data_IF_544507194866
#
_entry.id   IF_544507194866
#
_cell.length_a   1.000
_cell.length_b   1.000
_cell.length_c   1.000
_cell.angle_alpha   90.00
_cell.angle_beta   90.00
_cell.angle_gamma   90.00
#
_symmetry.space_group_name_H-M   'P 1'
#
loop_
_entity.id
_entity.type
_entity.pdbx_description
1 polymer ?
#
# COMPACT_ATOMS: atom_id res chain seq x y z
N UNK A 1 -11.77 -11.73 -40.85
CA UNK A 1 -11.81 -10.33 -40.18
C UNK A 1 -10.04 -10.55 -39.18
N UNK A 2 -9.00 -10.09 -39.22
CA UNK A 2 -8.25 -10.34 -38.08
C UNK A 2 -8.56 -9.34 -36.87
N UNK A 3 -8.63 -9.95 -36.10
CA UNK A 3 -8.83 -9.14 -34.90
C UNK A 3 -7.35 -8.24 -34.55
N UNK A 4 -7.96 -6.68 -34.20
CA UNK A 4 -7.18 -5.90 -33.94
C UNK A 4 -6.11 -6.76 -32.83
N UNK A 5 -4.53 -5.99 -33.01
CA UNK A 5 -3.27 -6.69 -32.37
C UNK A 5 -3.94 -6.22 -30.68
N UNK A 6 -3.86 -6.91 -29.47
CA UNK A 6 -3.92 -6.77 -28.04
C UNK A 6 -2.87 -5.37 -28.20
N UNK A 7 -3.30 -4.49 -27.06
CA UNK A 7 -2.93 -3.54 -26.51
C UNK A 7 -1.26 -3.94 -26.11
N UNK A 8 -0.14 -2.62 -26.82
CA UNK A 8 1.23 -3.44 -25.64
C UNK A 8 1.35 -3.61 -24.16
N UNK A 9 1.57 -4.32 -23.44
CA UNK A 9 1.99 -4.34 -22.22
C UNK A 9 3.15 -3.22 -22.10
N UNK A 10 2.89 -2.63 -21.06
CA UNK A 10 3.37 -1.03 -20.03
C UNK A 10 4.09 -1.12 -18.80
N UNK A 11 5.43 -1.75 -18.92
CA UNK A 11 6.15 -2.59 -17.83
C UNK A 11 6.07 -1.27 -17.11
N UNK A 12 6.06 -0.10 -17.34
CA UNK A 12 6.59 1.30 -16.24
C UNK A 12 5.17 1.42 -15.37
N UNK A 13 3.97 1.36 -16.15
CA UNK A 13 2.47 1.15 -15.62
C UNK A 13 2.30 0.83 -14.55
N UNK A 14 2.91 -0.74 -15.14
CA UNK A 14 2.67 -1.90 -14.32
C UNK A 14 3.76 -1.99 -12.93
N UNK A 15 5.06 -1.54 -13.08
CA UNK A 15 5.95 -1.50 -11.64
C UNK A 15 5.90 0.17 -10.75
N UNK A 16 5.24 0.87 -11.79
CA UNK A 16 4.97 2.31 -11.12
C UNK A 16 3.46 2.26 -9.99
N UNK A 17 2.78 1.83 -10.71
CA UNK A 17 1.23 0.99 -10.15
C UNK A 17 1.45 0.29 -8.94
N UNK A 18 2.05 -0.87 -8.89
CA UNK A 18 2.71 -1.68 -8.06
C UNK A 18 2.97 -1.24 -6.90
N UNK A 19 4.59 -0.25 -7.15
CA UNK A 19 4.70 0.45 -6.10
C UNK A 19 4.21 1.13 -5.62
N UNK A 20 3.70 2.30 -6.12
CA UNK A 20 2.47 3.27 -5.12
C UNK A 20 1.31 2.26 -4.61
N UNK A 21 0.67 1.03 -4.97
CA UNK A 21 -0.69 0.49 -4.67
C UNK A 21 0.12 -0.47 -3.12
N UNK A 22 1.55 -0.45 -3.16
CA UNK A 22 2.25 -1.06 -2.05
C UNK A 22 2.51 -0.18 -0.92
N UNK A 23 3.12 0.81 -1.40
CA UNK A 23 3.26 2.14 -0.65
C UNK A 23 2.35 2.81 0.14
N UNK A 24 0.95 2.90 -0.92
CA UNK A 24 -0.38 3.67 -0.02
C UNK A 24 -1.03 2.73 0.86
N UNK A 25 -1.22 1.23 0.56
CA UNK A 25 -1.68 0.37 1.62
C UNK A 25 -0.74 -0.20 2.43
N UNK A 26 0.38 -0.01 2.13
CA UNK A 26 0.95 0.06 3.45
C UNK A 26 1.41 1.03 4.61
N UNK A 27 1.41 2.14 4.16
CA UNK A 27 0.72 3.29 4.78
C UNK A 27 -0.30 3.69 5.31
N UNK A 28 -1.12 3.32 4.90
CA UNK A 28 -2.60 3.19 5.14
C UNK A 28 -2.44 2.45 6.56
N UNK A 29 -2.10 1.10 6.70
CA UNK A 29 -2.12 -0.04 7.90
C UNK A 29 -1.44 1.12 9.00
N UNK A 30 0.07 1.54 8.65
CA UNK A 30 0.67 2.71 9.66
C UNK A 30 -0.15 3.81 10.53
N UNK A 31 -0.73 4.35 9.20
CA UNK A 31 -1.70 5.25 9.59
C UNK A 31 -2.91 4.58 10.72
N UNK A 32 -3.23 3.62 10.38
CA UNK A 32 -4.64 2.84 11.52
C UNK A 32 -4.08 2.86 12.18
N UNK A 33 -2.67 2.25 12.52
CA UNK A 33 -2.44 1.86 13.82
C UNK A 33 -2.21 2.42 14.82
N UNK A 34 -1.24 4.41 14.21
CA UNK A 34 -0.89 5.92 14.65
C UNK A 34 -2.52 6.14 15.46
N UNK A 35 -3.57 5.89 14.36
CA UNK A 35 -5.11 6.41 15.13
C UNK A 35 -5.32 5.64 16.55
N UNK A 36 -5.32 4.53 16.41
CA UNK A 36 -5.68 2.96 17.46
C UNK A 36 -5.04 3.71 18.44
N UNK A 37 -3.46 4.02 18.26
CA UNK A 37 -2.56 4.37 19.68
C UNK A 37 -2.90 5.61 20.00
N UNK A 38 -3.08 6.91 19.04
CA UNK A 38 -3.95 7.90 19.88
C UNK A 38 -4.97 8.21 20.88
N UNK A 39 -6.18 6.78 20.05
CA UNK A 39 -7.38 7.05 21.01
C UNK A 39 -7.37 5.73 22.06
N UNK A 40 -6.20 5.48 22.36
CA UNK A 40 -5.53 4.55 23.18
C UNK A 40 -5.15 5.03 24.57
N UNK A 41 -4.28 6.04 24.11
CA UNK A 41 -3.32 7.24 25.10
C UNK A 41 -4.47 8.29 25.32
N UNK A 42 -5.44 8.78 24.71
CA UNK A 42 -6.53 9.40 25.34
C UNK A 42 -7.17 8.65 26.57
N UNK A 43 -7.45 7.27 26.28
CA UNK A 43 -9.18 6.70 27.12
C UNK A 43 -8.43 5.98 28.55
N UNK A 44 -6.83 5.60 28.57
CA UNK A 44 -5.95 4.59 29.17
C UNK A 44 -5.26 5.41 30.66
N UNK A 45 -5.51 5.67 31.76
CA UNK A 45 -4.24 5.86 32.73
C UNK A 45 -3.44 4.89 32.51
N UNK A 46 -1.92 6.13 32.78
CA UNK A 46 -0.82 5.80 32.26
C UNK A 46 -0.24 4.55 32.50
N UNK A 47 -0.27 4.03 33.81
CA UNK A 47 -0.38 2.70 33.81
C UNK A 47 -0.71 1.50 33.74
N UNK A 48 -2.17 1.47 33.05
CA UNK A 48 -2.76 0.32 32.13
C UNK A 48 -2.21 0.32 30.90
N UNK A 49 -1.76 1.26 30.09
CA UNK A 49 -1.35 1.33 28.95
C UNK A 49 -0.33 0.75 28.59
N UNK A 50 1.01 0.32 29.42
CA UNK A 50 2.18 -0.08 29.51
C UNK A 50 2.25 -1.41 29.77
N UNK A 51 0.75 -1.99 30.21
CA UNK A 51 1.16 -3.15 30.97
C UNK A 51 -0.09 -4.48 30.45
N UNK A 52 -0.77 -4.19 29.69
CA UNK A 52 -1.90 -4.60 28.70
C UNK A 52 -1.76 -4.62 27.28
N UNK A 53 -1.46 -4.16 26.63
CA UNK A 53 -1.38 -3.50 25.16
C UNK A 53 -0.48 -3.77 24.47
N UNK A 54 -0.71 -5.05 23.92
CA UNK A 54 0.49 -5.68 22.45
C UNK A 54 0.80 -3.76 21.58
N UNK A 55 1.62 -3.49 21.55
CA UNK A 55 2.07 -2.04 21.40
C UNK A 55 1.61 -2.04 19.71
N UNK A 56 0.63 -1.06 19.74
CA UNK A 56 -0.17 -1.07 18.53
C UNK A 56 1.14 -0.33 17.43
N UNK A 57 1.22 0.48 17.71
CA UNK A 57 2.53 1.03 16.55
C UNK A 57 3.39 -0.30 15.65
N UNK A 58 4.22 -1.14 16.77
CA UNK A 58 5.18 -2.46 16.32
C UNK A 58 4.27 -3.10 15.56
N UNK A 59 2.78 -3.59 16.07
CA UNK A 59 1.97 -3.82 15.29
C UNK A 59 1.49 -3.43 13.53
N UNK A 60 1.35 -2.08 13.91
CA UNK A 60 0.98 -1.40 12.46
C UNK A 60 2.32 -1.10 11.72
N UNK A 61 3.62 -0.98 12.14
CA UNK A 61 4.79 -1.62 11.40
C UNK A 61 5.10 -2.13 11.04
N UNK A 62 4.93 -3.76 11.65
CA UNK A 62 4.91 -5.22 10.85
C UNK A 62 3.75 -5.25 9.77
N UNK A 63 2.54 -4.41 10.27
CA UNK A 63 1.38 -4.61 8.90
C UNK A 63 1.37 -4.03 7.81
N UNK A 64 2.46 -2.62 7.94
CA UNK A 64 2.61 -1.97 6.91
C UNK A 64 3.77 -2.46 5.92
N UNK A 65 4.71 -2.88 6.65
CA UNK A 65 5.65 -3.57 5.82
C UNK A 65 5.32 -4.76 5.42
N UNK A 66 4.41 -5.54 5.56
CA UNK A 66 4.39 -6.96 5.05
C UNK A 66 3.31 -6.55 4.20
N UNK A 67 2.33 -6.06 4.37
CA UNK A 67 1.22 -5.23 3.51
C UNK A 67 1.88 -4.86 2.12
N UNK A 68 2.43 -3.74 2.72
CA UNK A 68 3.83 -3.00 1.24
C UNK A 68 4.27 -3.61 0.35
N UNK A 69 5.27 -4.65 0.95
CA UNK A 69 5.98 -5.77 0.45
C UNK A 69 4.92 -6.40 -0.44
N UNK A 70 4.27 -7.20 0.66
CA UNK A 70 3.15 -8.43 -0.27
C UNK A 70 2.55 -7.59 -1.40
N UNK A 71 1.75 -6.43 -1.22
CA UNK A 71 0.80 -5.76 -2.46
C UNK A 71 2.10 -4.95 -3.84
N UNK A 72 3.13 -4.99 -3.19
CA UNK A 72 4.04 -4.50 -4.37
C UNK A 72 4.51 -5.47 -5.29
N UNK A 73 4.65 -7.07 -4.23
CA UNK A 73 4.99 -8.16 -5.43
C UNK A 73 4.24 -9.00 -6.22
N UNK A 74 2.73 -8.42 -5.43
CA UNK A 74 1.43 -9.14 -5.70
C UNK A 74 1.14 -8.82 -7.56
N UNK A 75 0.95 -7.38 -7.52
CA UNK A 75 0.96 -6.44 -8.63
C UNK A 75 2.06 -6.48 -9.32
N UNK A 76 2.66 -6.85 -9.24
CA UNK A 76 4.47 -6.63 -9.97
C UNK A 76 4.29 -8.74 -11.07
N UNK A 77 3.49 -9.02 -10.15
CA UNK A 77 3.68 -10.55 -10.84
C UNK A 77 3.81 -10.51 -12.45
N UNK A 78 3.29 -9.63 -13.23
CA UNK A 78 3.50 -9.89 -15.01
C UNK A 78 4.55 -9.60 -15.23
N UNK A 79 5.90 -8.74 -14.01
CA UNK A 79 6.91 -8.62 -14.84
C UNK A 79 8.07 -9.82 -15.22
N UNK A 80 8.43 -10.22 -16.02
CA UNK A 80 9.11 -10.99 -16.26
C UNK A 80 10.53 -11.27 -15.27
N UNK A 81 10.75 -10.41 -15.22
CA UNK A 81 11.93 -9.63 -14.16
C UNK A 81 11.42 -9.94 -12.28
N UNK A 82 12.04 -11.49 -11.69
CA UNK A 82 12.36 -11.55 -10.25
C UNK A 82 12.96 -10.79 -9.57
N UNK A 83 13.77 -9.79 -10.58
CA UNK A 83 14.83 -8.94 -9.52
C UNK A 83 14.06 -7.46 -9.09
N UNK A 84 13.50 -7.19 -10.84
CA UNK A 84 12.71 -6.00 -10.42
C UNK A 84 11.29 -6.02 -9.60
N UNK A 85 11.10 -7.16 -9.45
CA UNK A 85 9.61 -7.83 -8.42
C UNK A 85 10.23 -7.34 -7.14
N UNK A 86 11.65 -7.99 -6.86
CA UNK A 86 12.05 -7.80 -5.60
C UNK A 86 12.42 -6.31 -5.03
N UNK A 87 12.86 -5.65 -5.60
CA UNK A 87 13.15 -4.51 -5.83
C UNK A 87 11.78 -3.50 -5.51
N UNK A 88 10.56 -3.92 -6.06
CA UNK A 88 9.17 -2.98 -5.99
C UNK A 88 8.89 -3.26 -4.75
N UNK A 89 9.08 -4.76 -3.86
CA UNK A 89 8.60 -5.22 -3.20
C UNK A 89 9.20 -4.39 -2.08
N UNK A 90 10.31 -4.20 -1.65
CA UNK A 90 11.07 -3.78 -0.81
C UNK A 90 11.24 -2.36 -1.15
N UNK A 91 11.29 -1.69 -1.57
CA UNK A 91 10.81 0.44 -2.14
C UNK A 91 9.37 -0.14 -1.61
N UNK A 92 8.31 -0.85 -2.02
CA UNK A 92 6.74 -0.21 -1.02
C UNK A 92 7.02 -0.67 0.11
N UNK A 93 7.64 -1.53 0.49
CA UNK A 93 7.66 -1.64 1.65
C UNK A 93 8.38 -0.45 2.47
N UNK A 94 9.59 0.23 1.85
CA UNK A 94 10.26 1.57 2.69
C UNK A 94 9.39 2.36 2.02
N UNK A 95 8.83 2.70 1.05
CA UNK A 95 7.63 3.89 1.06
C UNK A 95 6.54 3.86 1.73
N UNK A 96 6.05 2.54 1.86
CA UNK A 96 4.90 2.23 3.40
C UNK A 96 4.99 3.06 4.46
N UNK A 97 6.32 2.76 5.07
CA UNK A 97 6.59 3.16 6.60
C UNK A 97 7.12 5.12 6.20
N UNK A 98 7.55 5.21 5.27
CA UNK A 98 7.35 6.85 4.96
C UNK A 98 6.62 7.46 5.20
N UNK A 99 5.17 7.02 4.17
CA UNK A 99 3.90 8.01 3.87
C UNK A 99 3.15 7.48 5.33
N UNK A 100 3.34 6.05 5.98
CA UNK A 100 2.53 6.00 7.84
C UNK A 100 3.69 7.20 8.14
N UNK A 101 4.55 7.31 8.34
CA UNK A 101 4.63 7.84 9.00
C UNK A 101 4.79 9.79 9.01
N UNK A 102 4.14 10.19 8.15
CA UNK A 102 3.84 11.65 7.58
C UNK A 102 2.22 11.51 8.42
N UNK A 103 1.36 10.72 8.73
CA UNK A 103 0.03 11.04 9.76
C UNK A 103 0.90 11.38 11.33
N UNK A 104 2.32 11.20 11.81
CA UNK A 104 2.51 11.75 13.20
C UNK A 104 2.64 13.26 13.39
N UNK A 105 3.27 14.19 11.96
CA UNK A 105 2.77 15.17 11.97
C UNK A 105 1.55 15.94 11.89
N UNK A 106 0.46 15.10 10.93
CA UNK A 106 -0.76 15.96 10.63
C UNK A 106 -1.59 15.34 11.88
N UNK A 107 -1.13 14.88 13.33
CA UNK A 107 -1.72 14.40 14.10
C UNK A 107 -1.38 15.48 14.86
N UNK A 108 -0.29 16.07 14.85
CA UNK A 108 0.48 17.36 15.57
C UNK A 108 -0.15 18.67 15.41
N UNK A 109 -0.51 18.73 14.03
CA UNK A 109 -1.34 20.14 13.42
C UNK A 109 -2.95 20.27 13.52
N UNK A 110 -3.33 18.89 12.98
CA UNK A 110 -5.06 18.73 12.47
C UNK A 110 -5.53 17.56 13.61
N UNK A 111 -4.42 16.98 14.32
CA UNK A 111 -4.98 15.66 15.63
C UNK A 111 -5.50 14.74 14.86
N UNK A 112 -6.45 13.99 15.35
CA UNK A 112 -6.99 12.68 14.94
C UNK A 112 -8.05 12.67 13.45
N UNK A 113 -8.61 13.24 13.41
CA UNK A 113 -9.14 14.14 12.21
C UNK A 113 -8.13 14.01 11.09
N UNK A 114 -7.16 15.07 11.30
CA UNK A 114 -6.04 15.00 10.24
C UNK A 114 -5.68 13.54 9.37
N UNK A 115 -5.40 12.62 10.66
CA UNK A 115 -4.79 11.40 10.24
C UNK A 115 -5.91 10.36 9.72
N UNK A 116 -7.40 10.91 9.81
CA UNK A 116 -8.22 10.11 8.96
C UNK A 116 -8.60 10.77 7.53
N UNK A 117 -8.14 11.91 7.43
CA UNK A 117 -8.19 12.14 5.83
C UNK A 117 -6.71 11.56 5.57
N UNK A 118 -5.40 11.68 5.99
CA UNK A 118 -4.68 11.16 5.29
C UNK A 118 -4.90 9.60 4.98
N UNK A 119 -5.52 9.01 5.99
CA UNK A 119 -5.57 7.47 5.78
C UNK A 119 -6.85 7.33 4.64
N UNK A 120 -7.77 8.52 4.48
CA UNK A 120 -8.52 7.93 3.03
C UNK A 120 -7.50 8.24 1.43
N UNK A 121 -7.01 9.14 2.22
CA UNK A 121 -5.95 10.28 0.77
C UNK A 121 -4.96 8.69 0.44
N UNK A 122 -4.19 8.52 1.38
CA UNK A 122 -3.66 7.18 1.25
C UNK A 122 -4.13 5.91 0.47
N UNK A 123 -5.32 5.43 0.68
CA UNK A 123 -6.24 4.25 0.61
C UNK A 123 -6.54 4.72 -1.23
N UNK A 124 -7.45 5.82 -1.27
CA UNK A 124 -7.38 6.34 -2.94
C UNK A 124 -6.19 6.64 -3.88
N UNK A 125 -5.12 6.89 -3.21
CA UNK A 125 -3.76 6.87 -4.21
C UNK A 125 -3.80 5.36 -4.37
N UNK A 126 -3.93 4.70 -3.42
CA UNK A 126 -3.70 3.09 -3.68
C UNK A 126 -4.42 2.56 -4.53
N UNK A 127 -5.56 2.61 -4.44
CA UNK A 127 -6.78 2.01 -5.71
C UNK A 127 -6.74 2.74 -7.11
N UNK A 128 -6.19 3.99 -7.33
CA UNK A 128 -5.57 5.07 -8.26
C UNK A 128 -4.49 3.85 -8.88
N UNK A 129 -3.69 3.68 -7.87
CA UNK A 129 -1.84 2.91 -8.46
C UNK A 129 -2.62 1.73 -8.60
N UNK A 130 -3.68 1.01 -8.47
CA UNK A 130 -4.04 -0.20 -8.76
C UNK A 130 -4.44 -0.23 -10.46
N UNK A 131 -5.25 0.58 -10.25
CA UNK A 131 -6.24 0.81 -11.48
C UNK A 131 -4.85 0.95 -12.52
N UNK A 132 -3.91 1.75 -12.23
CA UNK A 132 -2.91 1.94 -13.35
C UNK A 132 -2.35 0.85 -13.55
N UNK A 133 -1.87 0.15 -12.81
CA UNK A 133 -1.10 -0.87 -12.65
C UNK A 133 -1.98 -1.84 -13.46
N UNK A 134 -3.18 -2.22 -13.18
CA UNK A 134 -4.11 -2.64 -13.99
C UNK A 134 -4.06 -2.15 -15.53
N UNK A 135 -3.91 -1.53 -15.85
CA UNK A 135 -3.72 -0.74 -17.27
C UNK A 135 -2.56 -1.27 -17.95
N UNK A 136 -1.95 -1.29 -17.22
CA UNK A 136 -0.51 -1.44 -17.84
C UNK A 136 -0.42 -2.79 -18.22
N UNK A 137 -1.23 -3.72 -17.72
CA UNK A 137 -1.13 -5.22 -18.17
C UNK A 137 -1.32 -5.57 -19.42
N UNK A 138 -1.92 -4.70 -19.88
CA UNK A 138 -2.48 -4.69 -21.79
C UNK A 138 -4.07 -5.92 -21.85
N UNK A 139 -4.35 -6.02 -22.61
CA UNK A 139 -5.48 -7.01 -22.82
C UNK A 139 -4.52 -8.14 -23.02
N UNK A 140 -4.38 -9.07 -22.37
CA UNK A 140 -3.93 -10.44 -22.39
C UNK A 140 -5.39 -11.06 -23.36
N UNK A 141 -4.65 -11.02 -24.69
CA UNK A 141 -5.34 -11.91 -26.11
C UNK A 141 -6.44 -13.15 -25.64
N UNK A 142 -7.41 -13.07 -24.98
CA UNK A 142 -8.58 -14.03 -25.05
C UNK A 142 -8.28 -14.79 -26.23
N UNK A 143 -7.70 -15.65 -26.39
CA UNK A 143 -7.34 -16.56 -27.80
C UNK A 143 -8.02 -17.98 -26.88
N UNK A 144 -9.14 -18.11 -26.67
CA UNK A 144 -9.91 -18.99 -27.19
C UNK A 144 -9.08 -20.25 -27.71
N UNK A 145 -8.23 -21.27 -27.64
CA UNK A 145 -7.96 -21.85 -28.04
C UNK A 145 -9.20 -23.35 -27.88
N UNK A 146 -10.27 -23.28 -29.07
CA UNK A 146 -11.35 -24.32 -28.83
C UNK A 146 -10.53 -24.87 -29.81
N UNK A 147 -10.30 -26.57 -30.13
CA UNK A 147 -10.30 -26.99 -31.24
C UNK A 147 -11.42 -27.53 -31.41
#
# INVERSE_FOLDING_TARGET
MKAPPAPPKDPLALGLGSLGAGVAFGGACLTAAQIVASILRGELERSGYRETAADPLLAGLIAAVGVGGVCGWYRSFDLDNIWQRGVIAVLAAVGAILIGFLAAPLDRFFGVLGMIVWLLLTIALGILATRWAIKGKGEEGSGMSTP
#
